data_IF_009071014489
#
_entry.id   IF_009071014489
#
_cell.length_a   1.000
_cell.length_b   1.000
_cell.length_c   1.000
_cell.angle_alpha   90.00
_cell.angle_beta   90.00
_cell.angle_gamma   90.00
#
_symmetry.space_group_name_H-M   'P 1'
#
loop_
_entity.id
_entity.type
_entity.pdbx_description
1 polymer ?
#
# COMPACT_ATOMS: atom_id res chain seq x y z
N UNK A 1 37.44 -3.75 -16.96
CA UNK A 1 35.78 -4.72 -17.16
C UNK A 1 35.29 -4.10 -16.05
N UNK A 2 34.51 -3.28 -16.04
CA UNK A 2 33.79 -2.31 -15.26
C UNK A 2 32.46 -3.15 -14.99
N UNK A 3 32.18 -3.60 -13.88
CA UNK A 3 30.62 -4.24 -13.26
C UNK A 3 30.00 -2.79 -13.01
N UNK A 4 29.55 -1.76 -14.26
CA UNK A 4 28.41 -1.20 -14.02
C UNK A 4 27.32 -1.72 -13.51
N UNK A 5 26.75 -2.13 -12.24
CA UNK A 5 25.67 -2.40 -11.15
C UNK A 5 24.55 -1.51 -12.12
N UNK A 6 24.37 -1.76 -12.90
CA UNK A 6 22.97 -1.67 -13.81
C UNK A 6 21.36 -1.94 -13.15
N UNK A 7 21.44 -0.73 -12.10
CA UNK A 7 20.26 -0.49 -11.33
C UNK A 7 19.00 -1.18 -11.76
N UNK A 8 18.04 -1.82 -11.12
CA UNK A 8 16.94 -2.36 -11.78
C UNK A 8 16.16 -1.05 -12.62
N UNK A 9 15.12 -1.77 -13.18
CA UNK A 9 14.30 -0.46 -13.87
C UNK A 9 13.50 0.32 -12.95
N UNK A 10 13.10 -0.52 -11.93
CA UNK A 10 12.48 0.19 -10.81
C UNK A 10 13.53 1.20 -10.14
N UNK A 11 14.91 1.30 -9.51
CA UNK A 11 15.79 2.02 -8.42
C UNK A 11 15.84 2.90 -9.81
N UNK A 12 15.71 2.42 -11.21
CA UNK A 12 16.53 4.40 -12.14
C UNK A 12 14.79 4.68 -12.38
N UNK A 13 13.77 4.23 -12.43
CA UNK A 13 11.90 5.07 -12.14
C UNK A 13 12.10 6.02 -11.04
N UNK A 14 12.48 5.26 -10.00
CA UNK A 14 12.14 6.04 -8.68
C UNK A 14 13.78 7.11 -8.43
N UNK A 15 14.36 7.16 -9.10
CA UNK A 15 16.00 8.46 -8.93
C UNK A 15 15.26 9.73 -8.43
N UNK A 16 15.60 9.84 -7.70
CA UNK A 16 15.29 11.35 -7.07
C UNK A 16 13.98 11.34 -5.93
N UNK A 17 12.85 10.26 -6.08
CA UNK A 17 11.81 10.44 -5.54
C UNK A 17 12.15 9.96 -3.81
N UNK A 18 10.69 10.91 -3.01
CA UNK A 18 11.09 11.31 -1.73
C UNK A 18 11.76 10.44 -0.91
N UNK A 19 11.12 9.03 -1.19
CA UNK A 19 11.04 7.91 -0.24
C UNK A 19 11.85 6.95 -1.02
N UNK A 20 12.45 7.00 -2.20
CA UNK A 20 12.87 5.97 -2.59
C UNK A 20 14.62 5.30 -2.28
N UNK A 21 15.43 6.06 -1.18
CA UNK A 21 16.43 5.67 -0.33
C UNK A 21 15.81 5.08 1.10
N UNK A 22 14.62 5.35 1.54
CA UNK A 22 14.51 4.95 2.62
C UNK A 22 14.48 3.20 2.79
N UNK A 23 14.66 2.25 3.58
CA UNK A 23 14.20 0.84 3.82
C UNK A 23 12.96 0.81 3.70
N UNK A 24 12.52 -0.37 3.15
CA UNK A 24 11.53 -0.81 2.90
C UNK A 24 10.36 -0.64 4.19
N UNK A 25 10.80 -1.17 5.21
CA UNK A 25 10.00 -0.63 6.77
C UNK A 25 9.68 0.36 6.95
N UNK A 26 10.99 1.38 7.11
CA UNK A 26 10.50 3.00 7.24
C UNK A 26 9.63 3.49 6.27
N UNK A 27 10.08 3.31 5.20
CA UNK A 27 8.83 4.11 3.78
C UNK A 27 7.42 2.75 4.09
N UNK A 28 7.66 1.72 4.79
CA UNK A 28 6.13 1.15 5.21
C UNK A 28 5.63 2.33 5.93
N UNK A 29 6.35 2.58 7.39
CA UNK A 29 5.72 3.73 8.35
C UNK A 29 5.41 4.97 8.03
N UNK A 30 6.12 5.70 7.16
CA UNK A 30 5.68 6.71 6.76
C UNK A 30 4.55 6.83 5.84
N UNK A 31 4.30 6.24 5.05
CA UNK A 31 3.21 5.74 4.07
C UNK A 31 2.20 5.50 5.47
N UNK A 32 1.98 4.15 6.16
CA UNK A 32 1.11 4.41 6.96
C UNK A 32 0.34 6.11 7.57
N UNK A 33 1.37 6.45 8.41
CA UNK A 33 0.86 7.79 8.67
C UNK A 33 0.41 8.56 8.06
N UNK A 34 1.09 8.69 6.51
CA UNK A 34 0.51 9.87 5.77
C UNK A 34 -1.38 9.15 5.27
N UNK A 35 -1.60 7.94 5.40
CA UNK A 35 -2.52 7.51 5.18
C UNK A 35 -3.77 7.62 6.06
N UNK A 36 -3.11 7.59 7.64
CA UNK A 36 -3.74 7.73 8.37
C UNK A 36 -4.37 9.35 8.31
N UNK A 37 -3.32 10.00 8.15
CA UNK A 37 -3.70 11.74 8.13
C UNK A 37 -4.04 12.25 7.18
N UNK A 38 -4.12 11.55 5.85
CA UNK A 38 -5.25 11.98 4.51
C UNK A 38 -6.43 11.27 5.05
N UNK A 39 -6.80 10.07 5.78
CA UNK A 39 -8.08 9.90 6.12
C UNK A 39 -8.74 10.57 7.05
N UNK A 40 -7.96 11.17 8.16
CA UNK A 40 -8.67 11.98 9.06
C UNK A 40 -9.21 13.30 8.82
N UNK A 41 -8.54 13.72 7.94
CA UNK A 41 -8.60 14.98 6.74
C UNK A 41 -9.60 15.02 5.66
N UNK A 42 -9.85 14.08 4.83
CA UNK A 42 -10.85 13.48 4.06
C UNK A 42 -12.17 13.42 4.26
N UNK A 43 -12.18 12.11 5.42
CA UNK A 43 -13.35 11.91 6.21
C UNK A 43 -14.47 12.65 7.00
N UNK A 44 -13.51 13.63 7.48
CA UNK A 44 -13.94 14.93 8.41
C UNK A 44 -14.32 14.08 10.23
N UNK A 45 -13.76 12.31 10.22
CA UNK A 45 -13.67 11.79 11.58
C UNK A 45 -13.07 12.27 12.48
N UNK A 46 -12.81 11.75 13.33
CA UNK A 46 -11.97 11.80 14.37
C UNK A 46 -11.10 10.47 14.04
N UNK A 47 -9.77 10.39 13.74
CA UNK A 47 -8.79 9.12 14.07
C UNK A 47 -8.13 9.15 15.33
N UNK A 48 -7.71 8.08 15.52
CA UNK A 48 -7.08 7.59 17.26
C UNK A 48 -5.91 6.75 16.64
N UNK A 49 -4.48 6.58 17.10
CA UNK A 49 -4.06 5.54 17.16
C UNK A 49 -4.28 4.25 17.77
N UNK A 50 -4.08 3.07 16.86
CA UNK A 50 -4.58 1.80 17.65
C UNK A 50 -3.90 1.65 19.33
N UNK A 51 -5.12 1.23 19.61
CA UNK A 51 -4.62 0.69 21.72
C UNK A 51 -3.82 -0.36 21.41
N UNK A 52 -3.05 -0.31 22.60
CA UNK A 52 -1.96 -1.14 22.95
C UNK A 52 -2.61 -2.35 23.11
N UNK A 53 -2.48 -3.52 22.53
CA UNK A 53 -3.35 -4.49 23.20
C UNK A 53 -2.36 -5.31 23.55
N UNK A 54 -3.16 -6.06 25.15
CA UNK A 54 -2.43 -7.38 25.75
C UNK A 54 -2.37 -8.76 25.15
N UNK A 55 -1.04 -9.04 24.80
CA UNK A 55 -0.94 -10.32 24.32
C UNK A 55 -1.83 -11.27 25.34
N UNK A 56 -1.88 -12.72 25.10
CA UNK A 56 -2.40 -13.68 25.92
C UNK A 56 -1.58 -14.32 27.13
N UNK A 57 -0.62 -13.69 27.16
CA UNK A 57 0.63 -13.67 28.33
C UNK A 57 0.57 -12.35 29.38
N UNK A 58 -0.17 -11.23 29.02
CA UNK A 58 -0.09 -10.19 29.75
C UNK A 58 1.02 -9.12 29.18
N UNK A 59 1.82 -9.73 28.18
CA UNK A 59 2.79 -8.73 27.91
C UNK A 59 2.08 -7.26 26.88
N UNK A 60 2.52 -6.17 27.28
CA UNK A 60 2.19 -5.22 25.96
C UNK A 60 2.26 -5.97 24.69
N UNK A 61 1.43 -5.90 23.60
CA UNK A 61 1.87 -6.15 22.42
C UNK A 61 2.89 -4.72 21.51
N UNK A 62 3.80 -5.22 21.28
CA UNK A 62 4.74 -3.64 20.41
C UNK A 62 3.59 -3.70 19.42
N UNK A 63 3.84 -2.33 19.12
CA UNK A 63 2.70 -1.63 17.75
C UNK A 63 3.55 -2.38 16.68
N UNK A 64 4.08 -3.05 16.30
CA UNK A 64 4.15 -4.18 14.74
C UNK A 64 2.98 -4.94 14.74
N UNK A 65 2.51 -5.64 16.17
CA UNK A 65 1.61 -6.74 16.67
C UNK A 65 0.50 -6.18 16.74
N UNK A 66 -0.03 -5.32 16.80
CA UNK A 66 -1.49 -4.57 16.46
C UNK A 66 -2.10 -4.83 15.09
N UNK A 67 -3.45 -5.31 15.51
CA UNK A 67 -4.54 -5.48 14.30
C UNK A 67 -4.83 -4.87 13.34
N UNK A 68 -4.76 -4.16 13.68
CA UNK A 68 -5.14 -2.80 12.74
C UNK A 68 -4.12 -1.32 12.94
N UNK A 69 -3.76 -0.37 11.87
CA UNK A 69 -3.41 0.64 11.90
C UNK A 69 -3.77 2.06 12.58
N UNK A 70 -4.91 2.19 13.04
CA UNK A 70 -5.60 2.84 13.44
C UNK A 70 -7.18 2.89 13.50
N UNK A 71 -7.66 3.69 14.43
CA UNK A 71 -9.25 3.51 14.54
C UNK A 71 -9.94 5.02 14.27
N UNK A 72 -11.41 4.90 13.52
CA UNK A 72 -11.83 5.89 13.01
C UNK A 72 -13.02 5.75 13.99
N UNK A 73 -13.44 7.23 14.16
CA UNK A 73 -13.98 7.21 15.15
C UNK A 73 -15.58 7.79 14.65
N UNK A 74 -16.94 7.17 14.14
CA UNK A 74 -17.93 7.60 13.44
C UNK A 74 -18.94 7.63 14.37
N UNK A 75 -20.25 8.19 13.16
CA UNK A 75 -21.58 8.29 14.71
C UNK A 75 -22.19 7.35 14.76
N UNK A 76 -21.92 5.79 14.22
CA UNK A 76 -22.55 4.93 14.30
C UNK A 76 -21.52 3.88 15.00
N UNK A 77 -20.30 4.10 14.95
CA UNK A 77 -18.91 3.27 15.82
C UNK A 77 -17.62 3.56 16.01
N UNK A 78 -17.15 2.63 16.18
CA UNK A 78 -15.62 2.49 15.55
C UNK A 78 -15.25 1.67 14.38
N UNK A 79 -14.30 2.12 13.28
CA UNK A 79 -13.98 1.54 12.50
C UNK A 79 -12.53 1.33 12.43
N UNK A 80 -12.38 -0.13 12.89
CA UNK A 80 -10.72 -0.29 12.58
C UNK A 80 -9.92 -0.23 11.60
N UNK A 81 -9.07 0.01 11.17
CA UNK A 81 -8.45 0.48 9.53
C UNK A 81 -6.89 -0.25 10.09
N UNK A 82 -6.79 -0.75 8.70
CA UNK A 82 -5.37 -1.72 8.63
C UNK A 82 -5.02 -0.99 7.11
N UNK A 83 -3.79 -0.61 7.17
CA UNK A 83 -2.75 -0.43 5.58
C UNK A 83 -2.05 -1.10 5.62
N UNK A 84 -1.89 -1.36 4.18
CA UNK A 84 -0.88 -2.34 3.03
C UNK A 84 -0.50 -0.99 2.75
N UNK A 85 1.06 -1.24 2.28
CA UNK A 85 1.82 0.06 0.97
C UNK A 85 2.26 -1.15 0.58
N UNK A 86 2.68 -0.94 -1.07
CA UNK A 86 3.05 -1.54 -2.14
C UNK A 86 4.19 -0.28 -3.15
N UNK A 87 5.05 -0.42 -3.14
CA UNK A 87 6.14 0.05 -4.06
C UNK A 87 5.61 -0.34 -5.61
N UNK A 88 5.46 0.59 -6.16
CA UNK A 88 5.25 0.18 -7.84
C UNK A 88 6.85 -0.71 -8.22
N UNK A 89 6.56 -1.61 -8.82
CA UNK A 89 7.91 -2.55 -9.12
C UNK A 89 7.92 -3.32 -10.57
N UNK A 90 9.25 -2.77 -11.35
CA UNK A 90 9.20 -3.77 -12.50
C UNK A 90 9.31 -5.27 -12.53
N UNK A 91 8.96 -6.25 -12.47
CA UNK A 91 9.13 -7.69 -12.96
C UNK A 91 9.35 -7.89 -14.02
N UNK A 92 10.92 -8.11 -14.43
CA UNK A 92 11.90 -8.23 -15.06
C UNK A 92 11.30 -9.73 -16.19
N UNK A 93 10.84 -10.33 -15.12
CA UNK A 93 11.16 -12.25 -15.83
C UNK A 93 9.85 -12.46 -16.34
N UNK A 94 10.50 -12.89 -17.55
CA UNK A 94 10.27 -13.15 -19.31
C UNK A 94 8.92 -13.76 -19.30
N UNK A 95 8.58 -14.52 -18.69
CA UNK A 95 7.15 -14.80 -18.23
C UNK A 95 6.15 -13.70 -18.08
N UNK A 96 6.29 -12.81 -17.05
CA UNK A 96 5.88 -11.68 -16.63
C UNK A 96 6.62 -10.56 -16.48
N UNK A 97 6.98 -9.71 -17.58
CA UNK A 97 7.23 -8.37 -17.46
C UNK A 97 6.48 -7.30 -17.68
N UNK A 98 6.18 -6.80 -16.67
CA UNK A 98 5.09 -6.04 -16.28
C UNK A 98 5.19 -4.97 -15.04
N UNK A 99 4.83 -3.86 -15.13
CA UNK A 99 4.80 -3.24 -13.68
C UNK A 99 3.77 -4.09 -12.79
N UNK A 100 3.87 -4.04 -11.36
CA UNK A 100 3.28 -4.05 -10.93
C UNK A 100 3.15 -3.72 -9.09
N UNK A 101 2.25 -4.13 -8.37
CA UNK A 101 2.13 -3.33 -7.09
C UNK A 101 1.63 -4.90 -6.32
N UNK A 102 2.54 -4.74 -5.04
CA UNK A 102 1.89 -6.37 -4.47
C UNK A 102 1.61 -6.10 -2.91
N UNK A 103 0.82 -6.52 -1.91
CA UNK A 103 0.47 -6.24 -1.13
C UNK A 103 0.65 -8.11 -0.18
N UNK A 104 1.10 -8.03 0.76
CA UNK A 104 1.47 -9.10 1.43
C UNK A 104 0.84 -9.36 3.00
N UNK A 105 0.61 -10.48 3.54
CA UNK A 105 0.35 -10.77 4.95
C UNK A 105 -1.27 -9.49 5.21
N UNK A 106 -2.02 -9.68 4.77
CA UNK A 106 -3.30 -9.02 4.55
C UNK A 106 -4.48 -9.81 5.37
N UNK A 107 -4.78 -9.68 6.27
CA UNK A 107 -5.42 -10.36 7.05
C UNK A 107 -6.88 -10.30 7.17
N UNK A 108 -7.97 -10.10 6.85
CA UNK A 108 -8.93 -9.51 6.06
C UNK A 108 -10.32 -9.22 7.65
N UNK A 109 -9.82 -10.74 8.09
CA UNK A 109 -10.98 -10.99 9.42
C UNK A 109 -10.40 -10.23 10.67
N UNK A 110 -9.13 -9.41 10.41
CA UNK A 110 -8.86 -8.39 12.22
C UNK A 110 -8.68 -6.84 11.74
N UNK A 111 -9.73 -6.84 10.79
CA UNK A 111 -10.20 -4.84 10.70
C UNK A 111 -11.05 -5.08 10.25
N UNK A 112 -11.92 -4.16 10.24
CA UNK A 112 -13.02 -3.85 9.79
C UNK A 112 -12.78 -3.37 8.35
N UNK A 113 -11.83 -2.35 8.10
CA UNK A 113 -11.47 -1.41 6.63
C UNK A 113 -10.01 -1.87 5.62
N UNK A 114 -9.82 -2.31 5.00
CA UNK A 114 -8.51 -2.26 4.66
C UNK A 114 -8.27 -0.69 3.34
N UNK A 115 -6.97 -0.11 3.48
CA UNK A 115 -6.21 0.66 2.74
C UNK A 115 -5.39 -0.05 2.07
N UNK A 116 -5.71 0.61 1.14
CA UNK A 116 -4.26 -0.29 -0.20
C UNK A 116 -3.78 1.26 -0.39
N UNK A 117 -2.52 1.58 -0.12
CA UNK A 117 -1.72 2.77 -0.47
C UNK A 117 -0.48 1.93 -1.66
N UNK A 118 -0.51 2.73 -2.94
CA UNK A 118 0.31 2.39 -3.95
C UNK A 118 1.08 3.93 -4.36
N UNK A 119 2.36 3.39 -3.48
CA UNK A 119 3.73 4.13 -3.72
C UNK A 119 4.44 4.44 -5.27
N UNK A 120 4.03 5.09 -5.89
CA UNK A 120 4.69 5.09 -7.43
C UNK A 120 5.75 6.62 -7.45
N UNK A 121 6.71 6.70 -8.35
CA UNK A 121 7.87 7.90 -8.67
C UNK A 121 7.06 9.15 -7.97
N UNK A 122 5.79 9.29 -8.08
CA UNK A 122 4.98 10.74 -8.42
C UNK A 122 3.97 10.95 -7.50
N UNK A 123 3.81 10.05 -6.79
CA UNK A 123 2.91 10.16 -5.91
C UNK A 123 2.31 8.81 -5.10
N UNK A 124 1.68 9.14 -4.22
CA UNK A 124 0.56 8.05 -3.52
C UNK A 124 -1.10 8.00 -4.02
N UNK A 125 -1.18 7.13 -3.86
CA UNK A 125 -2.42 6.70 -4.44
C UNK A 125 -3.24 5.83 -2.93
N UNK A 126 -4.39 6.25 -2.76
CA UNK A 126 -5.15 5.68 -1.40
C UNK A 126 -6.21 5.10 -2.06
N UNK A 127 -6.45 3.75 -1.70
CA UNK A 127 -7.83 2.57 -1.86
C UNK A 127 -8.26 2.33 -0.79
N UNK A 128 -9.60 2.28 -0.72
CA UNK A 128 -10.38 1.35 -0.08
C UNK A 128 -10.61 -0.24 -0.22
N UNK A 129 -10.22 -1.01 0.22
CA UNK A 129 -10.19 -2.24 -0.46
C UNK A 129 -11.23 -3.13 -0.45
N UNK A 130 -12.39 -3.42 -1.57
CA UNK A 130 -13.67 -4.16 -1.99
C UNK A 130 -13.17 -5.73 -1.34
N UNK A 131 -14.05 -6.07 -0.01
CA UNK A 131 -13.45 -7.07 0.55
C UNK A 131 -13.23 -8.66 -0.10
N UNK A 132 -13.59 -8.81 -1.99
CA UNK A 132 -13.07 -9.72 -2.67
C UNK A 132 -12.24 -9.45 -3.70
N UNK A 133 -11.11 -8.17 -3.60
CA UNK A 133 -10.40 -7.69 -4.53
C UNK A 133 -9.04 -7.87 -4.52
N UNK A 134 -8.90 -8.97 -5.39
CA UNK A 134 -7.78 -9.63 -6.00
C UNK A 134 -6.94 -10.04 -5.33
N UNK A 135 -8.09 -11.10 -3.88
CA UNK A 135 -7.54 -12.14 -2.91
C UNK A 135 -7.20 -13.53 -4.33
N UNK A 136 -5.88 -13.91 -3.67
CA UNK A 136 -5.02 -15.09 -4.09
C UNK A 136 -6.41 -16.11 -3.41
N UNK A 137 -6.91 -17.54 -3.98
CA UNK A 137 -7.72 -18.16 -3.44
C UNK A 137 -6.91 -19.87 -2.77
N UNK A 138 -4.95 -19.53 -2.42
CA UNK A 138 -4.60 -20.35 -2.39
C UNK A 138 -4.29 -21.28 -0.88
N UNK A 139 -5.62 -21.77 -0.36
CA UNK A 139 -5.84 -22.76 0.38
C UNK A 139 -5.55 -21.95 2.03
N UNK A 140 -6.18 -23.33 3.14
CA UNK A 140 -6.66 -22.97 4.59
C UNK A 140 -5.36 -22.39 5.03
N UNK A 141 -3.92 -22.70 4.91
CA UNK A 141 -2.77 -22.09 5.29
C UNK A 141 -2.38 -20.30 5.55
N UNK A 142 -3.43 -20.05 4.37
CA UNK A 142 -3.99 -18.53 4.58
C UNK A 142 -4.19 -17.78 5.81
N UNK A 143 -4.57 -17.92 6.84
CA UNK A 143 -5.37 -17.63 7.68
C UNK A 143 -4.09 -17.05 8.86
N UNK A 144 -2.86 -18.16 8.71
CA UNK A 144 -2.26 -17.49 9.83
C UNK A 144 -1.02 -16.57 9.45
N UNK A 145 -0.87 -17.06 7.83
CA UNK A 145 -0.01 -15.77 7.20
C UNK A 145 -0.96 -14.50 6.41
N UNK A 146 -1.97 -14.51 6.56
CA UNK A 146 -2.58 -13.53 5.32
C UNK A 146 -2.46 -13.72 4.06
N UNK A 147 -2.82 -13.02 3.53
CA UNK A 147 -3.64 -13.29 1.85
C UNK A 147 -2.25 -12.00 1.30
N UNK A 148 -1.92 -12.53 -0.16
CA UNK A 148 -1.47 -11.77 -1.01
C UNK A 148 -2.28 -11.04 -2.32
N UNK A 149 -2.42 -9.77 -1.96
CA UNK A 149 -3.06 -8.91 -3.35
C UNK A 149 -2.31 -8.31 -4.18
N UNK A 150 -1.98 -9.07 -5.29
CA UNK A 150 -1.49 -8.34 -6.70
C UNK A 150 -2.11 -7.51 -7.38
N UNK A 151 -1.85 -6.57 -8.42
CA UNK A 151 -2.09 -6.05 -9.45
C UNK A 151 -1.14 -5.25 -10.09
N UNK A 152 -0.93 -6.13 -11.73
CA UNK A 152 -0.03 -5.82 -12.55
C UNK A 152 -0.61 -5.15 -13.36
N UNK A 153 0.19 -4.11 -14.43
CA UNK A 153 -0.06 -3.74 -15.71
C UNK A 153 -0.55 -4.71 -17.07
N UNK A 154 -0.34 -4.44 -17.97
CA UNK A 154 -0.55 -5.27 -18.96
C UNK A 154 1.25 -5.59 -19.52
N UNK A 155 1.58 -6.78 -20.02
CA UNK A 155 2.59 -7.53 -19.96
C UNK A 155 3.36 -6.89 -21.30
N UNK A 156 4.91 -6.10 -20.93
CA UNK A 156 5.62 -5.58 -21.85
C UNK A 156 5.46 -4.00 -22.07
N UNK A 157 4.29 -3.82 -21.30
CA UNK A 157 3.96 -1.96 -20.53
C UNK A 157 5.56 -1.22 -20.10
N UNK A 158 6.30 -0.54 -20.88
CA UNK A 158 7.61 -0.63 -20.32
C UNK A 158 7.10 1.25 -19.52
N UNK A 159 6.20 1.93 -19.78
CA UNK A 159 6.01 3.24 -19.35
C UNK A 159 5.52 3.29 -18.33
N UNK A 160 5.92 3.55 -16.82
CA UNK A 160 5.43 3.28 -15.45
C UNK A 160 4.39 4.32 -15.14
N UNK A 161 3.77 5.20 -15.96
CA UNK A 161 2.77 5.93 -15.98
C UNK A 161 1.73 5.43 -16.73
N UNK A 162 1.86 4.96 -17.66
CA UNK A 162 0.48 4.13 -18.60
C UNK A 162 0.31 2.90 -17.51
N UNK A 163 1.61 2.59 -17.04
CA UNK A 163 1.16 0.67 -16.11
C UNK A 163 0.31 1.35 -15.27
N UNK A 164 0.40 2.31 -14.05
CA UNK A 164 -0.15 2.82 -12.95
C UNK A 164 -1.29 3.08 -13.12
N UNK A 165 -1.81 3.99 -14.53
CA UNK A 165 -2.96 4.29 -14.74
C UNK A 165 -3.94 2.60 -15.05
N UNK A 166 -3.41 1.60 -15.82
CA UNK A 166 -3.64 0.57 -16.34
C UNK A 166 -4.05 -0.49 -14.32
N UNK A 167 -3.01 -0.23 -13.74
CA UNK A 167 -3.18 -0.72 -12.37
C UNK A 167 -4.35 -0.43 -11.41
N UNK A 168 -4.53 1.13 -11.45
CA UNK A 168 -5.33 1.72 -10.98
C UNK A 168 -6.80 1.30 -11.67
N UNK A 169 -7.17 1.21 -12.98
CA UNK A 169 -8.50 0.71 -13.37
C UNK A 169 -9.32 -0.79 -12.68
N UNK A 170 -8.03 -1.92 -13.03
CA UNK A 170 -7.80 -2.71 -12.56
C UNK A 170 -8.38 -2.56 -11.19
N UNK A 171 -7.46 -2.07 -10.11
CA UNK A 171 -7.96 -1.89 -8.49
C UNK A 171 -9.24 -1.64 -8.31
N UNK A 172 -9.78 -0.48 -9.33
CA UNK A 172 -11.35 -0.07 -9.08
C UNK A 172 -12.34 -1.21 -10.06
N UNK A 173 -12.13 -2.14 -10.76
CA UNK A 173 -12.61 -3.09 -11.82
C UNK A 173 -12.79 -4.38 -10.60
N UNK A 174 -12.31 -4.21 -9.55
CA UNK A 174 -12.20 -5.38 -8.50
C UNK A 174 -12.91 -4.94 -7.56
N UNK A 175 -13.47 -3.60 -7.67
CA UNK A 175 -14.50 -3.14 -6.37
C UNK A 175 -13.62 -2.37 -5.09
N UNK A 176 -12.33 -2.05 -5.32
CA UNK A 176 -12.03 -0.84 -4.82
C UNK A 176 -12.20 0.80 -4.86
N UNK A 177 -12.69 1.46 -3.59
CA UNK A 177 -12.84 2.45 -3.84
C UNK A 177 -11.33 3.47 -4.14
N UNK A 178 -11.39 4.61 -4.93
CA UNK A 178 -9.97 5.06 -4.96
C UNK A 178 -10.33 6.54 -4.09
N UNK A 179 -9.86 6.90 -3.25
CA UNK A 179 -10.15 8.10 -1.97
C UNK A 179 -8.99 9.05 -2.20
N UNK A 180 -8.37 9.07 -2.55
CA UNK A 180 -7.00 9.84 -2.64
C UNK A 180 -5.63 10.18 -3.42
N UNK A 181 -5.18 11.11 -3.81
CA UNK A 181 -3.97 10.86 -4.32
C UNK A 181 -3.11 12.08 -3.80
N UNK A 182 -2.08 11.36 -2.99
CA UNK A 182 -0.79 12.39 -2.65
C UNK A 182 0.22 12.78 -3.51
N UNK A 183 0.57 13.95 -3.87
CA UNK A 183 1.55 14.50 -4.55
C UNK A 183 2.92 14.41 -4.16
N UNK A 184 4.09 13.78 -5.04
CA UNK A 184 4.86 13.34 -4.22
C UNK A 184 6.33 14.32 -4.76
N UNK A 185 6.08 14.81 -5.73
CA UNK A 185 6.87 15.87 -6.19
C UNK A 185 6.51 17.43 -5.77
N UNK A 186 8.31 18.02 -5.65
CA UNK A 186 7.63 19.15 -5.05
C UNK A 186 7.02 20.41 -5.98
N UNK A 187 5.84 21.33 -5.55
CA UNK A 187 5.59 22.01 -5.90
C UNK A 187 6.36 23.10 -7.30
N UNK A 188 6.28 22.74 -8.36
CA UNK A 188 6.62 23.52 -9.37
C UNK A 188 6.57 24.82 -8.45
N UNK A 189 7.81 25.66 -7.78
CA UNK A 189 8.21 26.91 -7.89
C UNK A 189 7.59 27.89 -9.14
N UNK A 190 6.25 28.81 -8.52
CA UNK A 190 5.89 29.93 -9.77
C UNK A 190 7.71 30.72 -9.68
N UNK A 191 8.77 30.50 -10.69
CA UNK A 191 9.20 31.50 -10.83
C UNK A 191 8.63 32.84 -11.16
#
# INVERSE_FOLDING_TARGET
MFDLIEGTVTHATFAGALLAELSVSERGMILKRVVKKHDELTSGYKVADADDGTCVNGACRGADNLEFDYTRIEPDGRVHVEVKSSQLKWNSHASTLQWKVAFSGVKCDLHDELRLAVYTPDALLIFVHGSNAGVSKAGKVTEVKGMDVTFGSTKGECDWRVAVRIIRTKIEQKGCQFVGRISLVAPKGKA
#
